data_IF_813311028810
#
_entry.id   IF_813311028810
#
_cell.length_a   1.000
_cell.length_b   1.000
_cell.length_c   1.000
_cell.angle_alpha   90.00
_cell.angle_beta   90.00
_cell.angle_gamma   90.00
#
_symmetry.space_group_name_H-M   'P 1'
#
loop_
_entity.id
_entity.type
_entity.pdbx_description
1 polymer ?
#
# COMPACT_ATOMS: atom_id res chain seq x y z
N UNK A 1 -14.14 -1.73 -0.40
CA UNK A 1 -13.24 -1.47 0.25
C UNK A 1 -12.43 -0.29 0.45
N UNK A 2 -12.05 0.61 1.56
CA UNK A 2 -11.52 1.47 1.10
C UNK A 2 -10.04 1.30 2.50
N UNK A 3 -9.06 1.61 2.02
CA UNK A 3 -7.58 1.25 2.68
C UNK A 3 -7.27 2.62 3.30
N UNK A 4 -6.75 2.36 4.36
CA UNK A 4 -6.33 4.16 5.30
C UNK A 4 -5.33 3.42 5.43
N UNK A 5 -4.33 4.31 5.48
CA UNK A 5 -2.82 4.25 6.57
C UNK A 5 -3.11 5.51 7.47
N UNK A 6 -2.82 5.23 8.88
CA UNK A 6 -2.48 5.67 10.13
C UNK A 6 -4.36 6.29 10.98
N UNK A 7 -4.38 7.70 11.63
CA UNK A 7 -5.44 7.29 12.23
C UNK A 7 -5.82 8.57 12.18
N UNK A 8 -6.91 9.25 13.00
CA UNK A 8 -6.77 10.56 13.52
C UNK A 8 -7.72 11.25 12.35
N UNK A 9 -7.93 13.01 12.61
CA UNK A 9 -8.78 13.85 11.98
C UNK A 9 -9.09 13.19 10.37
N UNK A 10 -8.00 13.09 9.58
CA UNK A 10 -8.28 13.22 8.28
C UNK A 10 -8.92 12.10 7.99
N UNK A 11 -8.95 10.35 8.66
CA UNK A 11 -9.07 8.63 8.65
C UNK A 11 -10.45 9.49 8.93
N UNK A 12 -11.02 9.92 9.71
CA UNK A 12 -12.18 10.05 10.87
C UNK A 12 -13.03 10.48 9.51
N UNK A 13 -12.86 11.80 8.42
CA UNK A 13 -13.70 12.06 7.24
C UNK A 13 -13.27 10.85 6.15
N UNK A 14 -12.99 9.98 5.61
CA UNK A 14 -12.83 8.67 5.20
C UNK A 14 -13.59 8.06 5.79
N UNK A 15 -13.78 7.82 6.82
CA UNK A 15 -14.53 6.71 8.01
C UNK A 15 -16.09 7.34 7.71
N UNK A 16 -16.43 8.22 8.19
CA UNK A 16 -17.41 8.98 7.96
C UNK A 16 -18.04 8.88 6.31
N UNK A 17 -17.33 9.37 5.59
CA UNK A 17 -17.64 8.92 3.96
C UNK A 17 -18.09 7.69 3.31
N UNK A 18 -17.08 7.04 3.83
CA UNK A 18 -17.66 5.30 3.09
C UNK A 18 -18.62 5.09 4.16
N UNK A 19 -18.94 4.95 5.42
CA UNK A 19 -19.86 4.71 5.91
C UNK A 19 -21.87 4.92 5.20
N UNK A 20 -21.36 6.22 4.78
CA UNK A 20 -22.80 7.14 3.95
C UNK A 20 -22.64 6.18 2.49
N UNK A 21 -21.60 5.67 2.56
CA UNK A 21 -21.83 4.39 0.90
C UNK A 21 -21.40 2.86 1.43
N UNK A 22 -21.58 2.59 2.66
CA UNK A 22 -21.59 1.47 3.14
C UNK A 22 -20.50 0.68 2.40
N UNK A 23 -19.35 1.12 2.57
CA UNK A 23 -17.60 1.00 1.95
C UNK A 23 -17.41 0.46 3.46
N UNK A 24 -16.60 -0.64 3.06
CA UNK A 24 -15.69 -1.06 4.21
C UNK A 24 -14.50 -0.18 4.06
N UNK A 25 -14.00 0.20 5.53
CA UNK A 25 -12.95 0.92 5.71
C UNK A 25 -12.00 -0.04 6.79
N UNK A 26 -10.99 -0.41 6.20
CA UNK A 26 -9.66 -1.13 6.60
C UNK A 26 -8.45 -0.31 6.81
N UNK A 27 -8.16 0.14 8.11
CA UNK A 27 -7.66 0.91 8.62
C UNK A 27 -6.09 0.05 9.03
N UNK A 28 -4.90 0.78 8.66
CA UNK A 28 -3.67 -0.15 8.74
C UNK A 28 -2.40 1.19 9.25
N UNK A 29 -1.49 0.49 9.62
CA UNK A 29 -0.24 1.69 9.89
C UNK A 29 0.81 1.07 9.16
N UNK A 30 1.19 2.34 9.25
CA UNK A 30 2.71 2.52 8.22
C UNK A 30 3.51 0.98 7.78
N UNK A 31 3.95 0.87 9.61
CA UNK A 31 4.81 -0.04 9.83
C UNK A 31 4.31 -1.69 9.60
N UNK A 32 3.49 -2.02 9.18
CA UNK A 32 2.34 -3.26 8.76
C UNK A 32 2.89 -3.34 7.47
N UNK A 33 2.57 -2.48 6.85
CA UNK A 33 2.73 -3.22 5.24
C UNK A 33 4.20 -2.92 4.77
N UNK A 34 5.03 -1.95 5.35
CA UNK A 34 6.24 -1.75 5.40
C UNK A 34 7.18 -3.03 5.16
N UNK A 35 6.81 -4.13 6.75
CA UNK A 35 7.59 -4.78 6.77
C UNK A 35 7.33 -5.42 6.14
N UNK A 36 5.92 -6.09 5.25
CA UNK A 36 5.92 -6.71 4.05
C UNK A 36 6.91 -7.11 3.13
N UNK A 37 7.59 -5.48 2.85
CA UNK A 37 8.33 -5.17 1.54
C UNK A 37 9.83 -4.71 1.91
N UNK A 38 10.11 -4.51 2.86
CA UNK A 38 11.57 -3.66 3.96
C UNK A 38 12.22 -5.31 4.50
N UNK A 39 13.60 -5.12 4.38
CA UNK A 39 14.36 -5.85 4.69
C UNK A 39 15.23 -5.37 6.59
N UNK A 40 14.57 -4.01 6.07
CA UNK A 40 15.51 -3.80 7.57
C UNK A 40 14.84 -3.26 8.92
N UNK A 41 14.80 -2.81 10.22
CA UNK A 41 14.13 -1.99 10.68
C UNK A 41 14.24 -0.68 10.45
N UNK A 42 15.32 -0.64 10.16
CA UNK A 42 16.07 1.59 9.39
C UNK A 42 15.06 1.82 8.49
N UNK A 43 14.71 0.78 7.68
CA UNK A 43 14.07 1.26 6.21
C UNK A 43 12.78 1.71 6.87
N UNK A 44 11.81 1.29 8.32
CA UNK A 44 10.83 1.57 8.39
C UNK A 44 10.44 2.91 8.46
N UNK A 45 11.44 4.12 8.90
CA UNK A 45 10.86 5.27 9.92
C UNK A 45 11.95 6.52 8.65
N UNK A 46 12.53 6.20 7.66
CA UNK A 46 13.31 6.81 6.63
C UNK A 46 12.72 7.86 5.68
N UNK A 47 13.10 8.84 5.37
CA UNK A 47 13.44 9.26 3.94
C UNK A 47 13.71 8.02 2.76
N UNK A 48 14.56 7.10 2.87
CA UNK A 48 15.01 5.89 2.25
C UNK A 48 13.58 5.31 2.45
N UNK A 49 12.78 5.32 3.35
CA UNK A 49 11.29 4.51 3.43
C UNK A 49 10.39 4.78 2.01
N UNK A 50 10.66 6.01 1.85
CA UNK A 50 9.54 6.95 0.70
C UNK A 50 10.33 6.58 -0.65
N UNK A 51 11.58 7.28 -0.70
CA UNK A 51 12.25 6.34 -2.18
C UNK A 51 11.84 5.14 -2.53
N UNK A 52 11.99 4.33 -1.33
CA UNK A 52 11.93 2.08 -1.41
C UNK A 52 10.75 1.90 -1.78
N UNK A 53 9.63 3.07 -1.63
CA UNK A 53 8.49 2.75 -1.39
C UNK A 53 7.72 3.12 -2.63
N UNK A 54 8.40 4.27 -3.59
CA UNK A 54 8.34 4.40 -5.08
C UNK A 54 8.91 3.69 -6.05
N UNK A 55 9.48 3.55 -5.78
CA UNK A 55 10.54 2.30 -6.26
C UNK A 55 10.00 1.20 -6.48
N UNK A 56 9.69 0.50 -5.28
CA UNK A 56 8.50 -0.73 -5.76
C UNK A 56 7.10 -0.28 -6.45
N UNK A 57 6.40 0.67 -5.85
CA UNK A 57 5.29 0.73 -6.77
C UNK A 57 5.56 0.61 -8.51
N UNK A 58 6.70 1.44 -8.68
CA UNK A 58 6.74 1.67 -10.49
C UNK A 58 7.52 0.32 -10.36
N UNK A 59 7.68 -0.56 -10.07
CA UNK A 59 7.54 -2.17 -10.36
C UNK A 59 6.32 -2.68 -10.59
N UNK A 60 5.35 -2.49 -9.48
CA UNK A 60 4.09 -2.85 -9.66
C UNK A 60 2.90 -1.79 -10.99
N UNK A 61 3.60 -1.12 -10.75
CA UNK A 61 2.48 -0.47 -12.12
C UNK A 61 3.28 -0.92 -13.01
N UNK A 62 4.52 -0.83 -13.49
CA UNK A 62 4.57 -1.13 -14.92
C UNK A 62 4.52 -2.38 -15.51
N UNK A 63 4.32 -3.58 -14.56
CA UNK A 63 3.69 -5.02 -14.60
C UNK A 63 2.38 -5.09 -14.65
N UNK A 64 1.60 -4.16 -14.18
CA UNK A 64 0.08 -4.52 -14.19
C UNK A 64 -0.61 -3.29 -14.65
N UNK A 65 -0.23 -2.42 -14.61
CA UNK A 65 -1.10 -1.67 -14.90
C UNK A 65 -1.39 -1.15 -16.63
N UNK A 66 -2.45 -0.92 -17.08
CA UNK A 66 -2.82 -0.54 -18.69
C UNK A 66 -1.77 0.40 -19.14
N UNK A 67 -2.13 1.61 -18.22
CA UNK A 67 -1.41 3.03 -18.54
C UNK A 67 -0.86 3.41 -16.99
N UNK A 68 0.47 3.85 -17.35
CA UNK A 68 1.60 4.51 -16.27
C UNK A 68 1.53 5.98 -16.39
N UNK A 69 1.25 6.45 -15.26
CA UNK A 69 1.86 7.95 -14.92
C UNK A 69 3.44 7.72 -14.86
N UNK A 70 3.95 8.61 -15.62
CA UNK A 70 5.40 8.51 -15.33
C UNK A 70 5.94 9.11 -13.81
N UNK A 71 4.87 10.40 -13.52
CA UNK A 71 4.80 10.86 -11.85
C UNK A 71 4.22 9.74 -11.13
N UNK A 72 4.77 9.51 -9.85
CA UNK A 72 4.72 8.50 -8.79
C UNK A 72 4.88 9.21 -7.72
N UNK A 73 4.18 9.91 -6.75
CA UNK A 73 5.16 10.43 -5.54
C UNK A 73 4.99 9.59 -4.61
N UNK A 74 5.33 10.19 -3.37
CA UNK A 74 5.77 9.13 -2.01
C UNK A 74 4.21 8.69 -1.54
N UNK A 75 3.33 9.76 -1.88
CA UNK A 75 2.12 9.30 -1.12
C UNK A 75 1.19 7.96 -2.18
N UNK A 76 1.44 8.47 -3.47
CA UNK A 76 0.79 7.46 -4.55
C UNK A 76 1.57 6.40 -3.99
N UNK A 77 3.02 5.89 -4.06
CA UNK A 77 3.57 4.93 -3.48
C UNK A 77 2.94 3.82 -2.67
N UNK A 78 3.16 5.11 -1.27
CA UNK A 78 2.49 4.64 -0.29
C UNK A 78 0.70 3.74 -0.56
N UNK A 79 0.28 4.27 -0.73
CA UNK A 79 -0.96 4.02 -1.31
C UNK A 79 -1.12 2.48 -2.12
N UNK A 80 -0.57 2.52 -2.83
CA UNK A 80 -0.54 1.16 -4.04
C UNK A 80 0.41 0.01 -3.40
N UNK A 81 1.44 -0.10 -2.69
CA UNK A 81 2.15 -0.91 -1.55
C UNK A 81 0.78 -0.97 -0.34
N UNK A 82 -0.02 -0.42 0.24
CA UNK A 82 -0.85 -0.70 1.16
C UNK A 82 -2.05 -1.22 1.29
N UNK A 83 -2.10 -0.91 -0.38
CA UNK A 83 -3.20 -1.58 -1.36
C UNK A 83 -3.24 -3.01 -1.46
N UNK A 84 -1.85 -3.31 -1.68
CA UNK A 84 -1.16 -4.28 -2.21
C UNK A 84 -1.30 -5.20 -0.63
N UNK A 85 -0.76 -4.91 0.44
CA UNK A 85 -1.17 -5.13 1.99
C UNK A 85 -1.99 -5.91 2.48
N UNK A 86 -3.13 -5.20 2.16
CA UNK A 86 -4.09 -5.33 2.26
C UNK A 86 -5.11 -6.17 1.81
N UNK A 87 -4.71 -6.24 0.86
CA UNK A 87 -5.37 -7.22 -0.36
C UNK A 87 -4.82 -8.66 0.29
N UNK A 88 -3.71 -9.10 0.15
CA UNK A 88 -2.83 -9.68 0.75
C UNK A 88 -3.01 -11.09 1.83
N UNK A 89 -3.53 -9.73 2.77
CA UNK A 89 -3.85 -10.19 4.30
C UNK A 89 -5.62 -10.59 4.39
N UNK A 90 -6.14 -10.17 3.56
CA UNK A 90 -7.68 -10.28 3.66
C UNK A 90 -8.35 -10.86 2.49
N UNK A 91 -7.52 -11.37 1.51
CA UNK A 91 -7.86 -12.14 0.52
C UNK A 91 -7.16 -13.47 0.66
N UNK A 92 -6.87 -14.79 1.20
CA UNK A 92 -5.90 -15.91 1.40
C UNK A 92 -6.15 -16.55 0.01
N UNK A 93 -7.19 -16.41 -0.55
CA UNK A 93 -6.95 -17.11 -2.12
C UNK A 93 -6.31 -16.28 -3.65
N UNK A 94 -6.12 -14.91 -3.35
CA UNK A 94 -5.93 -13.77 -4.11
C UNK A 94 -4.51 -14.33 -4.75
N UNK A 95 -3.84 -14.63 -5.51
CA UNK A 95 -3.06 -15.01 -6.31
C UNK A 95 -1.93 -13.44 -7.05
N UNK A 96 -1.40 -13.01 -6.64
CA UNK A 96 -0.40 -12.23 -7.00
C UNK A 96 0.57 -12.62 -8.41
N UNK A 97 0.11 -11.61 -9.34
CA UNK A 97 1.35 -11.60 -10.70
C UNK A 97 2.77 -12.08 -9.72
N UNK A 98 3.65 -12.45 -10.45
CA UNK A 98 4.87 -13.31 -9.94
C UNK A 98 5.95 -12.01 -9.50
N UNK A 99 5.37 -11.01 -10.40
CA UNK A 99 6.32 -9.84 -10.35
C UNK A 99 6.45 -9.22 -9.17
N UNK A 100 5.21 -8.87 -8.43
CA UNK A 100 4.77 -8.64 -7.08
C UNK A 100 4.61 -9.72 -6.04
N UNK A 101 4.77 -10.77 -5.89
CA UNK A 101 5.39 -11.64 -5.36
C UNK A 101 6.78 -11.54 -4.83
N UNK A 102 7.26 -11.48 -5.93
CA UNK A 102 9.06 -11.18 -5.64
C UNK A 102 9.27 -9.96 -4.89
N UNK A 103 8.23 -9.02 -4.86
CA UNK A 103 8.41 -7.90 -3.99
C UNK A 103 8.23 -7.98 -2.20
N UNK A 104 7.29 -8.78 -2.24
CA UNK A 104 6.78 -9.41 -0.98
C UNK A 104 8.11 -10.62 -0.20
N UNK A 105 8.35 -10.00 1.09
CA UNK A 105 9.46 -10.95 1.59
C UNK A 105 8.33 -11.67 2.64
N UNK A 106 8.77 -12.84 2.02
CA UNK A 106 8.35 -13.94 3.51
C UNK A 106 9.41 -13.93 4.46
#
# INVERSE_FOLDING_TARGET
MIVLEGGGKMAGIWEQEAAKHNIEVFVIQAQQWRELFFNSAASLHSYEAKRKAIELARIVVTSCARKVSWRLSDNTAEAILAGIYAMKLRQKNLVFPPEIEKLMRF
#
